data_IF_192998827390
#
_entry.id   IF_192998827390
#
_cell.length_a   1.000
_cell.length_b   1.000
_cell.length_c   1.000
_cell.angle_alpha   90.00
_cell.angle_beta   90.00
_cell.angle_gamma   90.00
#
_symmetry.space_group_name_H-M   'P 1'
#
loop_
_entity.id
_entity.type
_entity.pdbx_description
1 polymer ?
#
# COMPACT_ATOMS: atom_id res chain seq x y z
N UNK A 1 -18.60 0.86 33.29
CA UNK A 1 -17.88 1.75 31.86
C UNK A 1 -17.56 1.58 31.23
N UNK A 2 -17.61 1.16 29.69
CA UNK A 2 -16.59 0.27 29.00
C UNK A 2 -16.10 2.09 28.59
N UNK A 3 -14.91 2.15 28.24
CA UNK A 3 -14.50 3.31 27.22
C UNK A 3 -14.35 2.49 25.81
N UNK A 4 -15.18 2.71 25.21
CA UNK A 4 -15.21 2.41 23.59
C UNK A 4 -13.63 2.91 23.07
N UNK A 5 -12.77 2.33 23.12
CA UNK A 5 -11.53 2.44 22.33
C UNK A 5 -11.88 2.39 20.82
N UNK A 6 -11.83 3.60 19.96
CA UNK A 6 -12.27 3.42 18.80
C UNK A 6 -10.96 3.03 17.99
N UNK A 7 -10.72 2.29 17.60
CA UNK A 7 -9.68 1.84 16.33
C UNK A 7 -8.59 2.55 15.85
N UNK A 8 -7.57 2.82 16.08
CA UNK A 8 -6.79 4.23 15.40
C UNK A 8 -7.21 3.52 14.11
N UNK A 9 -7.27 4.54 13.30
CA UNK A 9 -7.57 4.35 11.48
C UNK A 9 -6.36 3.95 10.89
N UNK A 10 -6.48 3.15 9.45
CA UNK A 10 -5.47 2.38 8.78
C UNK A 10 -5.01 3.34 8.50
N UNK A 11 -3.98 2.91 7.32
CA UNK A 11 -3.42 4.29 6.40
C UNK A 11 -4.45 3.66 5.08
N UNK A 12 -4.97 3.22 4.73
CA UNK A 12 -5.82 2.63 3.95
C UNK A 12 -7.25 3.92 4.83
N UNK A 13 -7.72 4.09 5.76
CA UNK A 13 -8.56 4.07 5.69
C UNK A 13 -8.93 5.90 5.75
N UNK A 14 -7.40 5.94 5.86
CA UNK A 14 -6.94 7.71 5.94
C UNK A 14 -7.11 8.41 4.70
N UNK A 15 -6.36 7.54 3.75
CA UNK A 15 -5.94 7.87 2.11
C UNK A 15 -7.56 7.73 1.55
N UNK A 16 -8.20 6.90 2.02
CA UNK A 16 -9.51 6.62 0.96
C UNK A 16 -10.45 7.60 1.48
N UNK A 17 -10.75 7.92 2.79
CA UNK A 17 -11.38 9.30 2.85
C UNK A 17 -10.64 10.69 2.91
N UNK A 18 -10.10 10.91 2.61
CA UNK A 18 -9.09 11.82 2.22
C UNK A 18 -9.83 12.25 0.89
N UNK A 19 -9.77 11.06 0.19
CA UNK A 19 -10.00 10.93 -2.15
C UNK A 19 -11.77 10.77 -1.91
N UNK A 20 -12.48 10.40 -0.86
CA UNK A 20 -13.80 10.63 -0.51
C UNK A 20 -13.90 12.18 -0.41
N UNK A 21 -13.10 12.80 0.56
CA UNK A 21 -13.35 13.97 0.60
C UNK A 21 -12.87 15.09 -0.15
N UNK A 22 -11.90 14.79 -1.36
CA UNK A 22 -11.67 15.90 -2.45
C UNK A 22 -12.59 15.95 -3.07
N UNK A 23 -13.57 14.35 -3.25
CA UNK A 23 -14.67 14.65 -4.34
C UNK A 23 -14.30 13.33 -5.63
N UNK A 24 -13.11 13.03 -5.33
CA UNK A 24 -13.06 12.09 -6.59
C UNK A 24 -13.82 10.78 -6.40
N UNK A 25 -14.46 10.27 -7.55
CA UNK A 25 -15.20 9.51 -8.22
C UNK A 25 -15.32 8.33 -7.22
N UNK A 26 -16.03 7.88 -6.34
CA UNK A 26 -16.10 6.25 -5.75
C UNK A 26 -15.70 5.43 -6.55
N UNK A 27 -15.50 4.89 -7.91
CA UNK A 27 -15.22 3.81 -8.70
C UNK A 27 -13.83 3.80 -8.47
N UNK A 28 -13.14 5.28 -8.33
CA UNK A 28 -11.85 5.31 -8.60
C UNK A 28 -11.10 5.37 -7.39
N UNK A 29 -11.42 5.68 -5.95
CA UNK A 29 -11.21 5.29 -4.68
C UNK A 29 -10.66 3.95 -4.69
N UNK A 30 -10.93 2.95 -4.53
CA UNK A 30 -10.02 1.64 -4.17
C UNK A 30 -8.48 1.79 -5.07
N UNK A 31 -8.60 1.73 -6.53
CA UNK A 31 -7.43 2.11 -6.86
C UNK A 31 -6.22 2.85 -6.73
N UNK A 32 -6.69 4.24 -6.93
CA UNK A 32 -6.22 5.14 -6.10
C UNK A 32 -5.71 4.96 -4.44
N UNK A 33 -6.25 4.71 -4.12
CA UNK A 33 -5.95 4.38 -2.77
C UNK A 33 -4.69 3.18 -2.94
N UNK A 34 -4.66 2.08 -3.71
CA UNK A 34 -4.05 0.59 -3.97
C UNK A 34 -2.76 1.34 -4.19
N UNK A 35 -2.80 2.39 -5.03
CA UNK A 35 -1.19 3.19 -5.61
C UNK A 35 -0.81 4.15 -4.81
N UNK A 36 -1.40 4.90 -3.81
CA UNK A 36 -0.51 5.56 -2.89
C UNK A 36 0.19 4.67 -1.97
N UNK A 37 -0.48 3.40 -1.43
CA UNK A 37 -0.16 2.70 -0.72
C UNK A 37 1.37 2.28 -1.08
N UNK A 38 0.83 1.49 -2.57
CA UNK A 38 2.23 0.69 -3.28
C UNK A 38 3.09 1.69 -3.62
N UNK A 39 2.90 2.75 -3.40
CA UNK A 39 4.04 4.02 -3.63
C UNK A 39 4.85 4.51 -2.06
N UNK A 40 4.37 4.46 -1.07
CA UNK A 40 4.50 4.47 -0.04
C UNK A 40 5.67 3.07 0.55
N UNK A 41 4.85 2.05 0.20
CA UNK A 41 5.79 0.80 0.50
C UNK A 41 7.15 0.70 -0.51
N UNK A 42 7.00 1.32 -1.58
CA UNK A 42 8.40 1.20 -2.09
C UNK A 42 8.98 2.16 -1.21
N UNK A 43 8.56 3.27 -1.20
CA UNK A 43 9.78 4.32 -0.17
C UNK A 43 10.06 3.98 0.92
N UNK A 44 9.53 2.93 1.72
CA UNK A 44 9.82 2.47 2.82
C UNK A 44 10.80 1.06 2.47
N UNK A 45 10.59 0.83 1.81
CA UNK A 45 11.60 -0.26 1.33
C UNK A 45 12.80 0.22 1.18
N UNK A 46 12.97 1.53 0.63
CA UNK A 46 13.83 2.16 -0.20
C UNK A 46 14.88 2.78 1.17
N UNK A 47 14.11 3.19 2.04
CA UNK A 47 14.84 3.39 3.52
C UNK A 47 15.00 2.56 4.23
N UNK A 48 14.60 1.42 4.25
CA UNK A 48 14.60 -0.02 5.08
C UNK A 48 15.98 -0.45 4.48
N UNK A 49 16.28 -0.36 3.28
CA UNK A 49 17.82 -0.84 2.24
C UNK A 49 19.09 0.13 2.89
N UNK A 50 18.35 1.30 2.41
CA UNK A 50 19.34 2.36 2.96
C UNK A 50 19.91 2.41 4.76
N UNK A 51 18.84 1.82 5.73
CA UNK A 51 19.27 1.56 7.22
C UNK A 51 20.28 0.32 7.26
N UNK A 52 20.18 -0.87 6.12
CA UNK A 52 20.42 -1.69 6.31
C UNK A 52 19.93 -2.92 6.88
N UNK A 53 18.41 -2.60 6.56
CA UNK A 53 17.27 -3.99 6.95
C UNK A 53 17.10 -4.39 5.90
N UNK A 54 17.58 -5.45 5.39
CA UNK A 54 17.39 -6.03 3.50
C UNK A 54 16.37 -6.54 3.43
N UNK A 55 15.63 -7.64 4.84
CA UNK A 55 14.67 -8.13 4.83
C UNK A 55 13.47 -8.11 5.15
N UNK A 56 13.98 -6.90 5.79
CA UNK A 56 12.22 -6.07 5.81
C UNK A 56 11.64 -5.63 4.82
N UNK A 57 12.60 -4.50 3.97
CA UNK A 57 12.57 -3.89 2.85
C UNK A 57 12.36 -5.02 1.74
N UNK A 58 12.33 -6.11 1.26
CA UNK A 58 12.22 -7.21 0.90
C UNK A 58 10.87 -8.00 1.10
N UNK A 59 9.90 -7.42 1.80
CA UNK A 59 8.62 -8.02 2.41
C UNK A 59 7.80 -6.63 1.87
N UNK A 60 8.24 -5.60 1.74
CA UNK A 60 7.55 -4.46 1.53
C UNK A 60 7.37 -3.82 -0.01
N UNK A 61 8.75 -4.83 -1.01
CA UNK A 61 8.52 -4.57 -2.59
C UNK A 61 9.39 -5.93 -2.76
N UNK A 62 8.25 -6.66 -3.03
CA UNK A 62 8.48 -7.78 -3.84
C UNK A 62 9.44 -7.85 -5.16
N UNK A 63 10.09 -8.73 -5.28
CA UNK A 63 10.95 -8.70 -6.72
C UNK A 63 10.43 -8.42 -7.77
N UNK A 64 10.01 -7.75 -9.09
CA UNK A 64 9.51 -7.58 -10.13
C UNK A 64 9.33 -9.41 -10.96
N UNK A 65 10.36 -9.91 -10.46
CA UNK A 65 10.29 -10.83 -11.47
C UNK A 65 9.25 -12.48 -10.74
N UNK A 66 9.39 -12.21 -8.76
CA UNK A 66 8.34 -12.66 -8.32
C UNK A 66 6.83 -12.20 -8.38
N UNK A 67 6.61 -11.17 -8.96
CA UNK A 67 5.60 -10.66 -9.57
C UNK A 67 5.01 -11.12 -10.98
N UNK A 68 5.99 -11.58 -11.53
CA UNK A 68 5.70 -11.73 -13.18
C UNK A 68 5.12 -13.57 -13.27
N UNK A 69 6.50 -13.98 -12.07
CA UNK A 69 6.18 -15.47 -11.84
C UNK A 69 4.85 -16.16 -11.31
N UNK A 70 4.52 -15.26 -10.76
CA UNK A 70 2.21 -14.94 -9.75
C UNK A 70 1.96 -15.12 -10.84
N UNK A 71 2.26 -14.43 -11.71
CA UNK A 71 0.62 -13.80 -13.01
C UNK A 71 1.15 -14.89 -14.34
N UNK A 72 2.41 -15.61 -14.59
CA UNK A 72 2.41 -16.33 -15.65
C UNK A 72 2.49 -15.41 -16.86
N UNK A 73 2.92 -16.49 -17.69
CA UNK A 73 3.26 -15.37 -19.55
C UNK A 73 1.44 -14.85 -19.70
N UNK A 74 2.28 -13.61 -19.90
CA UNK A 74 0.53 -13.11 -20.60
C UNK A 74 0.08 -13.45 -21.60
N UNK A 75 -1.25 -13.97 -21.35
CA UNK A 75 -2.24 -14.95 -22.46
C UNK A 75 -2.31 -13.50 -23.43
N UNK A 76 -1.93 -14.23 -24.57
CA UNK A 76 -2.03 -13.47 -26.28
C UNK A 76 -3.57 -12.66 -26.38
#
# INVERSE_FOLDING_TARGET
MATSETPEPTAESVISGLFEESGLRPSLIPAYTAAVLALRDRDNAATLRAAGHSVAATRLDPDPAVIDEAFGPETP
#
